data_IF_391973679692
#
_entry.id   IF_391973679692
#
_cell.length_a   1.000
_cell.length_b   1.000
_cell.length_c   1.000
_cell.angle_alpha   90.00
_cell.angle_beta   90.00
_cell.angle_gamma   90.00
#
_symmetry.space_group_name_H-M   'P 1'
#
loop_
_entity.id
_entity.type
_entity.pdbx_description
1 polymer ?
#
# COMPACT_ATOMS: atom_id res chain seq x y z
N UNK A 1 18.85 -19.04 10.38
CA UNK A 1 19.78 -18.14 8.65
C UNK A 1 18.16 -18.51 7.74
N UNK A 2 17.86 -16.81 7.64
CA UNK A 2 16.63 -16.29 6.99
C UNK A 2 16.79 -17.09 5.50
N UNK A 3 16.06 -17.99 4.87
CA UNK A 3 16.60 -17.94 3.25
C UNK A 3 16.68 -16.29 2.54
N UNK A 4 17.67 -16.76 1.73
CA UNK A 4 17.05 -15.81 0.54
C UNK A 4 16.39 -15.80 -0.10
N UNK A 5 15.70 -14.88 -0.32
CA UNK A 5 14.35 -14.75 -0.96
C UNK A 5 14.78 -14.59 -2.78
N UNK A 6 13.59 -14.96 -3.39
CA UNK A 6 13.59 -15.29 -4.54
C UNK A 6 13.14 -14.17 -5.09
N UNK A 7 13.49 -13.69 -6.63
CA UNK A 7 12.29 -12.35 -7.19
C UNK A 7 12.13 -12.62 -8.26
N UNK A 8 11.00 -12.29 -8.64
CA UNK A 8 10.59 -11.64 -9.77
C UNK A 8 10.70 -10.35 -10.19
N UNK A 9 11.49 -10.67 -10.91
CA UNK A 9 12.20 -9.09 -11.75
C UNK A 9 11.21 -8.79 -13.14
N UNK A 10 10.82 -8.09 -12.90
CA UNK A 10 9.73 -7.46 -14.66
C UNK A 10 10.81 -5.92 -14.60
N UNK A 11 11.36 -6.44 -15.91
CA UNK A 11 12.52 -5.29 -16.15
C UNK A 11 11.88 -4.36 -17.56
N UNK A 12 12.12 -2.94 -17.85
CA UNK A 12 12.12 -2.29 -19.39
C UNK A 12 12.98 -1.47 -19.05
N UNK A 13 13.51 -1.18 -20.53
CA UNK A 13 14.41 -0.67 -21.24
C UNK A 13 15.86 -0.96 -20.76
N UNK A 14 16.64 0.06 -21.31
CA UNK A 14 18.27 -0.72 -21.16
C UNK A 14 18.43 -0.34 -19.80
N UNK A 15 18.30 0.60 -18.84
CA UNK A 15 18.42 0.74 -17.55
C UNK A 15 17.51 -0.37 -16.64
N UNK A 16 16.62 -1.22 -16.85
CA UNK A 16 15.77 -1.43 -15.65
C UNK A 16 16.34 -2.85 -16.56
N UNK A 17 16.96 -3.62 -17.35
CA UNK A 17 17.43 -5.22 -17.36
C UNK A 17 19.15 -4.97 -16.87
N UNK A 18 19.71 -3.29 -16.65
CA UNK A 18 20.69 -4.06 -16.11
C UNK A 18 20.99 -4.13 -14.70
N UNK A 19 19.69 -3.28 -13.94
CA UNK A 19 19.84 -3.43 -12.51
C UNK A 19 18.90 -4.73 -12.54
N UNK A 20 18.45 -5.24 -13.03
CA UNK A 20 17.77 -6.97 -13.45
C UNK A 20 18.70 -7.95 -13.06
N UNK A 21 19.74 -7.67 -13.72
CA UNK A 21 21.07 -8.52 -13.97
C UNK A 21 21.79 -8.47 -12.91
N UNK A 22 22.06 -7.36 -12.24
CA UNK A 22 22.84 -7.26 -10.76
C UNK A 22 21.81 -7.56 -10.05
N UNK A 23 20.64 -7.64 -9.61
CA UNK A 23 19.72 -8.20 -8.43
C UNK A 23 19.83 -9.70 -8.51
N UNK A 24 19.78 -10.19 -9.88
CA UNK A 24 19.08 -11.35 -10.15
C UNK A 24 21.09 -12.20 -9.76
N UNK A 25 22.05 -11.75 -10.08
CA UNK A 25 23.32 -11.94 -9.67
C UNK A 25 23.39 -12.39 -8.36
N UNK A 26 22.67 -11.59 -7.14
CA UNK A 26 22.39 -10.96 -5.97
C UNK A 26 21.52 -12.10 -5.01
N UNK A 27 21.00 -12.21 -6.00
CA UNK A 27 19.11 -13.31 -5.41
C UNK A 27 19.46 -14.77 -6.46
N UNK A 28 19.80 -15.30 -5.71
CA UNK A 28 19.52 -16.78 -6.65
C UNK A 28 18.30 -17.91 -6.57
N UNK A 29 18.04 -18.29 -7.77
CA UNK A 29 16.51 -18.68 -8.43
C UNK A 29 15.77 -17.71 -8.68
N UNK A 30 16.13 -16.21 -8.51
CA UNK A 30 15.39 -14.96 -9.30
C UNK A 30 15.50 -15.30 -10.36
N UNK A 31 14.19 -14.99 -10.98
CA UNK A 31 13.75 -14.89 -12.49
C UNK A 31 13.80 -13.18 -13.19
N UNK A 32 14.14 -13.14 -14.36
CA UNK A 32 14.11 -11.93 -15.32
C UNK A 32 13.00 -11.88 -16.07
N UNK A 33 12.07 -11.30 -16.19
CA UNK A 33 10.94 -11.09 -17.33
C UNK A 33 10.82 -9.43 -17.69
N UNK A 34 10.94 -9.72 -19.38
CA UNK A 34 10.38 -8.47 -19.66
C UNK A 34 9.08 -7.66 -19.44
N UNK A 35 9.01 -6.29 -19.10
CA UNK A 35 7.96 -5.77 -19.23
C UNK A 35 6.67 -5.89 -20.35
N UNK A 36 7.04 -5.72 -21.36
CA UNK A 36 6.17 -5.84 -22.24
C UNK A 36 5.28 -8.03 -22.56
N UNK A 37 5.77 -8.70 -21.77
CA UNK A 37 5.29 -10.32 -21.81
C UNK A 37 5.23 -10.34 -19.89
N UNK A 38 4.62 -9.66 -19.38
CA UNK A 38 4.05 -9.54 -17.90
C UNK A 38 3.61 -11.05 -17.06
N UNK A 39 4.53 -11.83 -16.19
CA UNK A 39 3.56 -13.02 -16.14
C UNK A 39 2.54 -13.28 -15.11
N UNK A 40 1.78 -13.93 -15.44
CA UNK A 40 -0.33 -13.50 -14.91
C UNK A 40 0.06 -14.12 -13.28
N UNK A 41 1.10 -14.55 -12.80
CA UNK A 41 1.24 -15.02 -11.77
C UNK A 41 2.31 -14.50 -11.10
N UNK A 42 3.29 -13.92 -10.13
CA UNK A 42 4.46 -14.04 -9.55
C UNK A 42 4.39 -15.37 -8.71
N UNK A 43 5.40 -16.14 -9.33
CA UNK A 43 5.75 -17.28 -8.55
C UNK A 43 7.70 -17.07 -7.61
N UNK A 44 7.42 -16.17 -7.33
CA UNK A 44 8.39 -15.58 -6.13
C UNK A 44 8.11 -15.17 -5.10
N UNK A 45 9.13 -14.85 -3.81
CA UNK A 45 8.69 -13.92 -2.73
C UNK A 45 8.37 -12.82 -2.73
N UNK A 46 9.10 -12.09 -3.67
CA UNK A 46 8.88 -10.54 -4.30
C UNK A 46 8.97 -10.42 -4.86
N UNK A 47 7.88 -9.44 -6.24
CA UNK A 47 8.36 -8.95 -7.18
C UNK A 47 8.89 -7.41 -7.61
N UNK A 48 9.99 -7.29 -7.89
CA UNK A 48 10.16 -6.31 -8.44
C UNK A 48 10.35 -5.29 -9.86
N UNK A 49 9.88 -4.11 -10.04
CA UNK A 49 9.51 -4.03 -11.22
C UNK A 49 10.66 -2.54 -11.28
N UNK A 50 11.62 -2.66 -12.79
CA UNK A 50 13.05 -2.30 -12.77
C UNK A 50 12.78 -1.40 -13.96
N UNK A 51 12.90 -0.40 -14.45
CA UNK A 51 12.65 0.71 -15.07
C UNK A 51 13.05 1.65 -15.57
N UNK A 52 13.17 2.17 -16.75
CA UNK A 52 13.03 3.96 -16.96
C UNK A 52 11.39 4.24 -16.51
N UNK A 53 11.73 5.09 -16.37
CA UNK A 53 10.03 5.85 -16.42
C UNK A 53 8.69 5.07 -15.31
N UNK A 54 7.39 5.58 -15.09
CA UNK A 54 6.98 5.06 -14.48
C UNK A 54 5.58 4.09 -15.50
N UNK A 55 5.60 2.88 -16.00
CA UNK A 55 4.36 2.02 -16.64
C UNK A 55 3.31 1.82 -16.28
N UNK A 56 2.26 2.93 -16.25
CA UNK A 56 1.37 2.73 -15.79
C UNK A 56 0.29 1.54 -15.67
N UNK A 57 0.14 0.89 -16.42
CA UNK A 57 -0.06 -0.48 -17.32
C UNK A 57 0.48 -1.54 -16.33
N UNK A 58 1.81 -1.64 -16.67
CA UNK A 58 2.78 -2.75 -15.94
C UNK A 58 2.52 -2.67 -14.30
N UNK A 59 2.54 -1.24 -13.62
CA UNK A 59 2.57 -0.92 -12.50
C UNK A 59 1.18 -1.58 -11.98
N UNK A 60 0.19 -1.14 -12.25
CA UNK A 60 -1.52 -1.85 -12.30
C UNK A 60 -1.69 -3.47 -12.33
N UNK A 61 -0.97 -3.89 -13.40
CA UNK A 61 -1.04 -5.34 -13.83
C UNK A 61 0.14 -6.24 -12.83
N UNK A 62 1.06 -5.48 -12.15
CA UNK A 62 1.51 -6.04 -11.19
C UNK A 62 0.89 -6.01 -9.78
N UNK A 63 0.45 -4.53 -9.22
CA UNK A 63 0.17 -4.46 -7.96
C UNK A 63 -1.21 -5.20 -8.14
N UNK A 64 -2.25 -5.84 -8.76
CA UNK A 64 -3.17 -6.85 -8.80
C UNK A 64 -2.84 -8.37 -9.01
N UNK A 65 -1.69 -8.70 -9.44
CA UNK A 65 -1.34 -9.63 -9.79
C UNK A 65 -0.82 -9.99 -8.10
N UNK A 66 -0.13 -9.09 -7.62
CA UNK A 66 1.08 -8.92 -6.16
C UNK A 66 -0.44 -9.23 -5.44
N UNK A 67 -1.17 -8.45 -5.40
CA UNK A 67 -2.24 -8.26 -4.21
C UNK A 67 -3.06 -9.73 -4.16
N UNK A 68 -3.52 -10.00 -5.16
CA UNK A 68 -4.16 -11.40 -5.58
C UNK A 68 -3.08 -12.44 -4.96
N UNK A 69 -1.86 -12.87 -4.84
CA UNK A 69 -0.70 -13.60 -4.50
C UNK A 69 -0.35 -13.49 -3.20
N UNK A 70 -1.15 -12.52 -2.48
CA UNK A 70 0.00 -11.73 -1.53
C UNK A 70 1.24 -11.52 -0.92
N UNK A 71 1.84 -11.14 -2.55
CA UNK A 71 3.04 -11.17 -2.67
C UNK A 71 3.30 -9.74 -2.40
N UNK A 72 4.23 -9.05 -1.30
CA UNK A 72 5.27 -8.27 -1.80
C UNK A 72 5.77 -7.29 -2.98
N UNK A 73 5.50 -6.33 -3.29
CA UNK A 73 6.23 -5.43 -4.36
C UNK A 73 6.51 -4.20 -4.36
N UNK A 74 7.68 -4.06 -5.47
CA UNK A 74 7.72 -2.53 -5.63
C UNK A 74 8.73 -2.35 -6.66
N UNK A 75 8.66 -1.55 -7.33
CA UNK A 75 9.27 -0.18 -8.42
C UNK A 75 10.41 0.29 -8.01
N UNK A 76 11.09 0.25 -8.95
CA UNK A 76 12.80 0.66 -9.32
C UNK A 76 12.99 1.46 -10.27
N UNK A 77 12.67 2.98 -10.74
CA UNK A 77 12.49 3.56 -11.59
C UNK A 77 13.32 4.57 -11.62
N UNK A 78 13.97 4.72 -12.96
CA UNK A 78 14.95 5.88 -13.19
C UNK A 78 13.74 7.05 -14.02
N UNK A 79 13.94 7.83 -13.13
CA UNK A 79 12.95 8.89 -13.57
C UNK A 79 13.26 10.58 -13.48
N UNK A 80 14.35 10.22 -14.44
CA UNK A 80 15.11 11.74 -14.39
C UNK A 80 14.54 13.15 -14.29
N UNK A 81 15.43 13.78 -13.35
CA UNK A 81 16.82 13.42 -12.54
C UNK A 81 16.52 12.85 -11.17
N UNK A 82 15.66 12.22 -11.13
CA UNK A 82 15.62 11.48 -9.66
C UNK A 82 15.71 9.19 -9.69
N UNK A 83 16.06 9.31 -8.66
CA UNK A 83 15.86 7.67 -8.95
C UNK A 83 15.24 7.29 -7.93
N UNK A 84 13.82 6.50 -8.04
CA UNK A 84 13.10 6.08 -7.33
C UNK A 84 12.94 4.92 -6.85
N UNK A 85 12.44 4.07 -5.72
CA UNK A 85 12.25 2.69 -5.29
C UNK A 85 10.77 2.94 -3.97
N UNK A 86 10.57 1.94 -4.86
CA UNK A 86 8.72 2.33 -4.05
C UNK A 86 7.66 2.95 -4.64
N UNK A 87 6.28 2.89 -4.35
CA UNK A 87 5.91 2.40 -2.97
C UNK A 87 6.73 0.66 -2.34
N UNK A 88 7.00 0.61 -1.42
CA UNK A 88 7.21 -1.03 -1.13
C UNK A 88 5.33 -1.73 -0.85
N UNK A 89 5.23 -1.73 -1.29
CA UNK A 89 3.82 -2.61 -1.16
C UNK A 89 3.73 -3.99 -0.43
N UNK A 90 2.89 -4.00 0.65
CA UNK A 90 2.75 -5.38 1.01
C UNK A 90 1.48 -5.24 1.20
N UNK A 91 1.08 -6.49 0.77
CA UNK A 91 -0.70 -6.83 0.83
C UNK A 91 -0.84 -6.94 2.38
N UNK A 92 -2.32 -6.24 2.53
CA UNK A 92 -2.63 -6.38 3.74
C UNK A 92 -2.08 -5.86 5.04
N UNK A 93 -0.67 -5.19 4.78
CA UNK A 93 0.71 -4.58 5.71
C UNK A 93 0.09 -2.74 5.58
N UNK A 94 0.48 -2.62 3.92
CA UNK A 94 0.90 -1.44 3.77
C UNK A 94 -0.64 -0.57 2.91
N UNK A 95 -0.20 0.83 2.82
CA UNK A 95 -0.86 0.81 1.19
C UNK A 95 -0.62 0.53 -0.30
N UNK A 96 -1.90 0.02 -0.49
CA UNK A 96 -0.96 -0.40 -2.46
C UNK A 96 -0.61 0.63 -3.16
N UNK A 97 -0.43 0.40 -4.16
CA UNK A 97 0.15 1.18 -5.48
C UNK A 97 -1.00 2.73 -5.82
N UNK A 98 -2.40 1.90 -5.87
CA UNK A 98 -3.34 2.92 -6.01
C UNK A 98 -3.31 4.09 -5.48
N UNK A 99 -3.31 3.39 -3.65
CA UNK A 99 -3.09 4.52 -3.24
C UNK A 99 -2.00 5.46 -3.04
N UNK A 100 -0.96 5.17 -3.45
CA UNK A 100 0.28 6.01 -3.80
C UNK A 100 0.03 6.91 -4.88
N UNK A 101 -0.78 6.33 -6.48
CA UNK A 101 -0.83 6.96 -7.45
C UNK A 101 -2.21 8.37 -6.90
N UNK A 102 -2.77 7.99 -6.08
CA UNK A 102 -4.11 9.01 -5.61
C UNK A 102 -3.25 10.44 -5.06
N UNK A 103 -2.60 9.74 -4.18
CA UNK A 103 -1.98 10.97 -3.17
C UNK A 103 -0.79 11.40 -4.13
N UNK A 104 -0.05 11.01 -4.67
CA UNK A 104 0.53 11.82 -5.52
C UNK A 104 -0.11 12.79 -7.01
N UNK A 105 -1.58 12.61 -7.67
CA UNK A 105 -2.40 13.71 -8.08
C UNK A 105 -3.03 14.54 -6.88
N UNK A 106 -3.11 14.16 -5.70
CA UNK A 106 -2.99 15.17 -4.70
C UNK A 106 -2.40 16.50 -4.64
N UNK A 107 -0.64 15.62 -4.82
CA UNK A 107 0.09 16.66 -4.16
C UNK A 107 0.37 17.17 -5.30
N UNK A 108 -0.28 17.08 -6.93
CA UNK A 108 0.21 18.17 -7.91
C UNK A 108 1.00 17.41 -8.82
N UNK A 109 1.22 16.33 -8.34
CA UNK A 109 2.76 15.26 -9.36
C UNK A 109 1.60 14.73 -10.46
N UNK A 110 2.93 15.10 -11.38
CA UNK A 110 2.52 14.22 -12.76
C UNK A 110 1.88 13.57 -13.03
N UNK A 111 0.95 13.48 -13.61
CA UNK A 111 0.06 11.53 -13.95
C UNK A 111 1.22 11.29 -14.96
N UNK A 112 2.43 10.11 -14.43
CA UNK A 112 3.16 9.75 -15.47
C UNK A 112 3.26 8.79 -16.29
N UNK A 113 1.53 8.87 -16.72
CA UNK A 113 1.09 7.56 -17.53
C UNK A 113 0.93 7.83 -19.13
N UNK A 114 1.57 8.65 -19.82
CA UNK A 114 1.47 8.86 -21.02
C UNK A 114 2.91 9.31 -22.11
N UNK A 115 3.81 9.94 -21.65
CA UNK A 115 4.47 10.03 -22.41
C UNK A 115 6.33 9.78 -21.73
N UNK A 116 6.95 8.78 -22.86
CA UNK A 116 8.21 8.06 -22.67
C UNK A 116 8.85 9.34 -23.50
N UNK A 117 9.49 9.94 -22.30
CA UNK A 117 9.96 11.03 -22.35
C UNK A 117 12.02 10.54 -22.78
N UNK A 118 12.58 10.73 -23.65
CA UNK A 118 14.01 10.14 -23.84
C UNK A 118 14.95 10.29 -22.35
N UNK A 119 14.89 9.61 -21.75
CA UNK A 119 15.92 9.69 -20.21
C UNK A 119 17.32 9.96 -21.07
N UNK A 120 17.84 10.88 -20.76
CA UNK A 120 19.29 11.30 -20.77
C UNK A 120 20.16 9.68 -19.98
N UNK A 121 20.87 9.48 -20.95
CA UNK A 121 21.44 8.27 -20.51
C UNK A 121 22.10 7.65 -19.42
N UNK A 122 22.24 6.81 -18.65
CA UNK A 122 21.96 6.18 -17.34
C UNK A 122 23.75 6.11 -17.21
N UNK A 123 24.40 6.36 -16.00
CA UNK A 123 25.93 6.22 -16.07
C UNK A 123 25.92 4.76 -14.60
N UNK A 124 26.63 3.80 -15.06
CA UNK A 124 26.82 2.47 -14.02
C UNK A 124 26.82 2.83 -13.03
N UNK A 125 27.01 3.98 -12.13
CA UNK A 125 26.61 4.02 -11.06
C UNK A 125 25.19 4.48 -10.28
N UNK A 126 24.01 4.96 -11.34
CA UNK A 126 22.87 4.73 -10.87
C UNK A 126 22.40 3.40 -11.18
N UNK A 127 23.03 2.88 -11.97
CA UNK A 127 22.43 1.24 -11.55
C UNK A 127 23.04 0.60 -10.40
N UNK A 128 24.22 1.30 -9.76
CA UNK A 128 24.71 0.45 -8.61
C UNK A 128 23.43 0.93 -7.26
N UNK A 129 23.31 2.82 -7.61
CA UNK A 129 22.95 3.02 -6.70
C UNK A 129 21.04 2.39 -6.46
N UNK A 130 20.49 2.18 -7.26
CA UNK A 130 19.24 1.26 -8.02
C UNK A 130 19.23 -0.15 -7.26
N UNK A 131 20.25 -0.73 -7.08
CA UNK A 131 20.57 -1.68 -6.44
C UNK A 131 20.71 -1.89 -5.58
N UNK A 132 21.25 -1.21 -4.80
CA UNK A 132 21.24 -0.84 -3.38
C UNK A 132 19.85 -0.30 -2.78
N UNK A 133 18.79 0.88 -3.49
CA UNK A 133 17.36 1.32 -3.14
C UNK A 133 16.87 -0.58 -3.40
N UNK A 134 16.83 -1.23 -4.03
CA UNK A 134 16.12 -2.57 -4.13
C UNK A 134 16.26 -3.52 -2.93
N UNK A 135 17.76 -3.57 -2.79
CA UNK A 135 18.28 -4.63 -1.97
C UNK A 135 17.69 -3.90 -0.45
N UNK A 136 17.48 -3.07 0.11
CA UNK A 136 16.98 -2.18 1.06
C UNK A 136 15.70 -2.45 1.24
N UNK A 137 14.92 -2.59 0.13
CA UNK A 137 13.10 -2.32 -0.69
C UNK A 137 12.96 -3.81 -0.21
N UNK A 138 14.05 -4.88 -0.36
CA UNK A 138 13.87 -6.79 -0.27
C UNK A 138 13.29 -6.79 1.25
N UNK A 139 14.66 -6.00 2.19
CA UNK A 139 14.73 -6.05 3.35
C UNK A 139 13.17 -5.58 4.33
N UNK A 140 13.11 -4.75 4.04
CA UNK A 140 11.83 -3.24 4.69
C UNK A 140 11.07 -4.11 4.05
N UNK A 141 10.16 -5.06 3.39
CA UNK A 141 9.57 -5.78 2.51
C UNK A 141 9.21 -7.21 3.98
N UNK A 142 10.35 -7.66 3.94
CA UNK A 142 10.42 -8.62 5.40
C UNK A 142 10.29 -8.56 5.88
N UNK A 143 10.82 -7.36 6.75
CA UNK A 143 10.77 -6.79 8.11
C UNK A 143 8.99 -6.05 8.71
N UNK A 144 8.97 -6.81 10.04
CA UNK A 144 7.41 -6.45 10.65
C UNK A 144 7.90 -5.01 10.99
N UNK A 145 7.40 -3.69 9.96
CA UNK A 145 7.43 -2.69 10.31
C UNK A 145 6.29 -2.50 11.61
N UNK A 146 7.04 -1.96 13.45
CA UNK A 146 6.60 -1.19 13.92
C UNK A 146 5.76 0.34 13.94
N UNK A 147 6.24 0.94 12.66
CA UNK A 147 6.32 2.22 12.27
C UNK A 147 4.90 2.03 11.61
N UNK A 148 3.86 2.94 11.28
CA UNK A 148 2.67 3.20 10.80
C UNK A 148 2.45 2.43 9.14
N UNK A 149 0.95 1.86 9.67
CA UNK A 149 0.70 1.35 7.90
C UNK A 149 0.76 2.32 6.80
N UNK A 150 1.82 2.28 6.32
CA UNK A 150 2.17 2.60 5.31
C UNK A 150 3.15 2.18 4.17
N UNK A 151 3.05 2.35 2.74
CA UNK A 151 4.04 2.31 2.01
C UNK A 151 5.18 3.24 2.08
N UNK A 152 6.30 2.56 1.90
CA UNK A 152 7.37 3.76 2.05
C UNK A 152 8.59 3.63 0.26
N UNK A 153 8.54 5.21 -0.14
CA UNK A 153 9.26 5.69 -1.25
C UNK A 153 10.56 6.07 -0.75
N UNK A 154 11.82 5.63 -1.45
CA UNK A 154 12.91 6.14 -1.28
C UNK A 154 13.29 6.80 -2.53
N UNK A 155 14.00 8.05 -2.57
CA UNK A 155 14.36 8.68 -3.53
C UNK A 155 16.02 9.33 -3.71
N UNK A 156 16.08 9.85 -4.58
CA UNK A 156 17.82 9.88 -4.81
C UNK A 156 17.57 10.78 -6.01
N UNK A 157 17.95 12.27 -6.06
CA UNK A 157 18.34 12.94 -6.89
C UNK A 157 19.13 12.94 -7.14
N UNK A 158 19.98 12.62 -8.42
CA UNK A 158 20.99 12.13 -9.14
C UNK A 158 21.82 13.52 -9.63
N UNK A 159 21.18 14.60 -9.95
CA UNK A 159 21.61 15.43 -10.45
C UNK A 159 22.19 16.51 -8.56
N UNK A 160 21.75 16.45 -7.62
CA UNK A 160 21.61 17.50 -6.33
C UNK A 160 22.68 16.21 -5.10
N UNK A 161 22.52 14.59 -5.56
CA UNK A 161 22.53 13.72 -4.87
C UNK A 161 21.45 14.27 -3.20
N UNK A 162 20.76 14.33 -3.45
CA UNK A 162 19.54 14.48 -1.84
C UNK A 162 18.86 13.23 -2.07
N UNK A 163 19.13 12.53 -0.86
CA UNK A 163 18.28 11.54 -0.69
C UNK A 163 16.80 12.02 0.46
N UNK A 164 16.05 11.15 -0.56
CA UNK A 164 14.08 11.16 0.53
C UNK A 164 13.85 9.84 0.81
N UNK A 165 12.65 10.02 1.88
CA UNK A 165 12.42 8.81 2.36
C UNK A 165 10.33 9.35 2.64
N UNK A 166 9.64 8.59 1.65
CA UNK A 166 8.59 9.23 1.79
C UNK A 166 7.85 7.97 2.09
N UNK A 167 6.67 8.59 3.12
CA UNK A 167 5.65 7.77 3.93
C UNK A 167 4.35 7.80 2.39
N UNK A 168 3.63 6.63 1.96
CA UNK A 168 2.20 6.69 1.55
C UNK A 168 1.36 6.34 2.82
N UNK A 169 0.33 6.89 2.64
CA UNK A 169 -0.91 6.88 3.69
C UNK A 169 -1.62 6.13 2.71
N UNK A 170 -2.63 5.10 3.53
CA UNK A 170 -3.62 4.14 2.60
C UNK A 170 -4.49 5.25 2.57
N UNK A 171 -5.36 5.55 1.56
CA UNK A 171 -6.81 5.89 1.14
C UNK A 171 -7.92 4.97 1.87
N UNK A 172 -8.54 6.11 2.60
CA UNK A 172 -10.00 5.61 3.24
C UNK A 172 -10.83 5.00 1.96
N UNK A 173 -11.62 4.40 2.22
CA UNK A 173 -12.31 3.42 1.67
C UNK A 173 -11.86 3.17 0.00
N UNK A 174 -10.19 2.51 0.20
CA UNK A 174 -9.75 2.36 -1.37
C UNK A 174 -10.10 0.39 -1.36
N UNK A 175 -10.12 0.28 -2.54
CA UNK A 175 -10.94 -0.69 -3.01
C UNK A 175 -10.00 -1.99 -3.18
N UNK A 176 -9.18 -1.94 -2.95
CA UNK A 176 -7.85 -2.74 -2.88
C UNK A 176 -7.61 -3.35 -1.33
N UNK A 177 -6.83 -2.36 -0.90
CA UNK A 177 -6.38 -2.09 0.78
C UNK A 177 -6.83 -1.67 1.63
N UNK A 178 -8.33 -1.28 1.54
CA UNK A 178 -8.94 -0.55 2.82
C UNK A 178 -10.26 -0.65 1.96
N UNK A 179 -11.34 -1.60 1.85
CA UNK A 179 -11.99 -1.60 0.92
C UNK A 179 -13.62 -1.21 2.33
N UNK A 180 -14.12 -0.93 1.90
CA UNK A 180 -15.35 0.01 2.30
C UNK A 180 -15.92 -1.20 3.57
N UNK A 181 -15.77 -0.80 4.88
CA UNK A 181 -16.21 -2.17 6.07
C UNK A 181 -18.20 -1.84 5.53
N UNK A 182 -18.46 -3.30 5.18
CA UNK A 182 -19.84 -3.53 5.10
C UNK A 182 -20.24 -3.30 6.56
N UNK A 183 -21.06 -1.74 6.33
CA UNK A 183 -21.78 -2.01 8.02
C UNK A 183 -22.78 -2.73 8.22
N UNK A 184 -22.39 -3.73 9.09
CA UNK A 184 -23.64 -4.71 9.63
C UNK A 184 -24.89 -3.82 9.66
N UNK A 185 -26.01 -3.90 9.24
CA UNK A 185 -27.43 -3.67 9.16
C UNK A 185 -27.59 -2.92 10.83
N UNK A 186 -27.19 -1.48 11.08
CA UNK A 186 -27.97 -0.93 12.37
C UNK A 186 -29.23 -1.96 12.71
N UNK A 187 -29.30 -2.70 14.15
CA UNK A 187 -30.48 -3.41 13.93
C UNK A 187 -31.53 -2.45 14.15
N UNK A 188 -32.66 -2.58 13.26
CA UNK A 188 -33.71 -1.76 13.51
C UNK A 188 -33.81 -1.00 15.36
N UNK A 189 -33.83 0.64 14.93
CA UNK A 189 -34.01 1.08 16.24
C UNK A 189 -35.16 0.23 17.02
N UNK A 190 -35.40 0.07 18.63
CA UNK A 190 -36.51 -0.27 19.12
C UNK A 190 -37.50 0.62 18.76
N UNK A 191 -38.83 -0.09 18.43
CA UNK A 191 -40.17 0.50 18.28
C UNK A 191 -39.84 1.67 19.27
N UNK A 192 -40.13 2.90 19.11
CA UNK A 192 -40.72 4.23 20.10
C UNK A 192 -41.11 3.41 21.42
N UNK A 193 -40.51 3.42 22.60
CA UNK A 193 -41.42 3.73 23.67
C UNK A 193 -42.43 4.13 23.64
N UNK A 194 -43.61 3.17 23.73
CA UNK A 194 -44.75 4.46 23.80
C UNK A 194 -44.74 4.85 25.38
N UNK A 195 -45.10 6.35 25.33
CA UNK A 195 -45.12 7.05 26.57
C UNK A 195 -46.52 5.89 27.52
N UNK A 196 -45.83 5.79 28.27
CA UNK A 196 -47.55 5.46 29.12
C UNK A 196 -48.38 6.26 29.55
N UNK A 197 -49.46 6.59 29.04
CA UNK A 197 -50.24 7.10 29.45
C UNK A 197 -49.95 7.62 30.93
N UNK A 198 -50.33 9.26 30.67
CA UNK A 198 -50.14 9.71 32.47
C UNK A 198 -51.63 9.00 33.20
N UNK A 199 -51.85 8.37 34.51
CA UNK A 199 -52.48 8.26 34.87
C UNK A 199 -53.63 9.50 34.92
N UNK A 200 -54.95 8.62 34.88
CA UNK A 200 -55.75 9.65 34.75
C UNK A 200 -56.06 10.66 35.86
N UNK A 201 -55.93 12.03 36.18
CA UNK A 201 -55.99 12.31 37.40
C UNK A 201 -57.16 11.94 38.07
N UNK A 202 -58.36 11.27 37.58
CA UNK A 202 -59.89 10.75 38.22
C UNK A 202 -59.21 9.09 38.53
N UNK A 203 -58.31 8.48 38.50
CA UNK A 203 -58.35 7.21 38.90
C UNK A 203 -57.99 7.31 40.58
N UNK A 204 -59.06 6.46 41.17
CA UNK A 204 -59.11 6.77 42.87
C UNK A 204 -58.24 5.29 43.28
N UNK A 205 -57.58 4.50 43.11
CA UNK A 205 -57.07 3.03 43.28
C UNK A 205 -55.39 3.18 43.20
N UNK A 206 -54.78 4.94 42.46
CA UNK A 206 -52.96 4.89 42.70
C UNK A 206 -52.22 5.45 43.66
N UNK A 207 -53.33 5.82 44.58
CA UNK A 207 -52.94 6.59 46.29
C UNK A 207 -51.64 5.53 47.00
N UNK A 208 -51.90 4.44 46.75
CA UNK A 208 -51.36 3.59 47.85
C UNK A 208 -50.01 2.79 47.88
N UNK A 209 -49.35 2.79 46.55
CA UNK A 209 -48.01 2.82 46.57
C UNK A 209 -46.68 3.20 46.93
N UNK A 210 -46.49 4.52 47.49
CA UNK A 210 -45.52 5.69 47.77
C UNK A 210 -44.84 5.86 48.80
N UNK A 211 -45.84 4.83 50.07
CA UNK A 211 -45.71 4.65 51.11
C UNK A 211 -44.62 3.98 51.83
N UNK A 212 -44.15 2.97 51.12
CA UNK A 212 -43.44 1.54 51.99
C UNK A 212 -42.22 1.80 51.86
N UNK A 213 -41.01 2.47 50.95
CA UNK A 213 -39.80 2.07 50.78
C UNK A 213 -39.10 3.43 51.07
N UNK A 214 -39.09 3.74 52.56
CA UNK A 214 -37.93 4.62 52.95
C UNK A 214 -38.05 4.23 54.20
N UNK A 215 -37.53 3.01 54.68
CA UNK A 215 -37.64 3.22 56.42
C UNK A 215 -36.81 1.86 56.74
N UNK A 216 -35.76 1.53 56.74
CA UNK A 216 -34.38 0.88 57.55
C UNK A 216 -33.45 0.44 56.34
N UNK A 217 -31.80 1.69 56.78
CA UNK A 217 -30.72 0.80 57.30
C UNK A 217 -30.03 1.58 58.38
N UNK A 218 -30.00 1.56 59.21
CA UNK A 218 -29.21 1.17 60.22
C UNK A 218 -28.56 0.03 61.19
#
# INVERSE_FOLDING_TARGET
>A
MDATPTLLIVASGGFGHRVADRLAAGYPGSTVTDAERPQSRPDADIVVVAGEYDRAAVAEAVDRAAFTARRPWFPVLLDHPDLRCGPVVVPGRTACHDCFRRRRRDHGGPDTGTVERPVPGYADHHVGLAVALARRAVRDARTPSAQLPGAWIRTVNLVTGTSGRHGVVAVDGCPRCRPPRVRAARPADPAPRTRRPDPDPGDPDGADARRERTGARA
#
